data_IF_565605998753
#
_entry.id   IF_565605998753
#
_cell.length_a   1.000
_cell.length_b   1.000
_cell.length_c   1.000
_cell.angle_alpha   90.00
_cell.angle_beta   90.00
_cell.angle_gamma   90.00
#
_symmetry.space_group_name_H-M   'P 1'
#
loop_
_entity.id
_entity.type
_entity.pdbx_description
1 polymer ?
#
# COMPACT_ATOMS: atom_id res chain seq x y z
N UNK A 1 17.84 -8.64 1.87
CA UNK A 1 19.01 -7.50 2.24
C UNK A 1 20.22 -6.95 1.31
N UNK A 2 20.44 -7.68 -0.30
CA UNK A 2 21.23 -7.48 -1.04
C UNK A 2 20.96 -5.51 -1.43
N UNK A 3 19.71 -5.06 -1.82
CA UNK A 3 20.09 -3.49 -1.73
C UNK A 3 20.55 -2.57 -0.33
N UNK A 4 20.31 -2.66 0.64
CA UNK A 4 20.15 -2.31 1.69
C UNK A 4 21.73 -2.81 2.19
N UNK A 5 22.70 -3.69 2.17
CA UNK A 5 24.02 -4.55 1.81
C UNK A 5 24.86 -3.48 0.88
N UNK A 6 24.62 -3.38 -0.55
CA UNK A 6 24.70 -2.71 -1.82
C UNK A 6 25.29 -1.21 -1.84
N UNK A 7 23.16 -0.60 -1.55
CA UNK A 7 23.52 0.65 -1.50
C UNK A 7 23.77 1.66 -0.15
N UNK A 8 23.50 1.12 1.02
CA UNK A 8 23.41 1.55 2.10
C UNK A 8 24.93 1.11 3.09
N UNK A 9 25.34 0.19 2.32
CA UNK A 9 26.64 -0.11 2.71
C UNK A 9 26.20 -1.06 4.07
N UNK A 10 25.50 -1.65 4.79
CA UNK A 10 25.10 -2.31 5.52
C UNK A 10 25.74 -3.33 5.83
N UNK A 11 26.15 -4.21 7.23
CA UNK A 11 26.68 -5.42 7.12
C UNK A 11 25.62 -6.21 6.63
N UNK A 12 26.19 -7.60 6.60
CA UNK A 12 25.07 -8.70 6.48
C UNK A 12 24.46 -8.88 7.58
N UNK A 13 25.16 -8.82 8.53
CA UNK A 13 24.43 -9.17 10.02
C UNK A 13 23.52 -7.84 10.79
N UNK A 14 23.86 -6.67 10.11
CA UNK A 14 22.66 -5.66 10.03
C UNK A 14 21.37 -5.73 8.92
N UNK A 15 21.83 -6.11 8.12
CA UNK A 15 20.49 -6.14 7.19
C UNK A 15 19.73 -7.38 7.28
N UNK A 16 20.09 -8.40 7.68
CA UNK A 16 19.28 -9.79 8.13
C UNK A 16 18.43 -9.75 9.41
N UNK A 17 19.02 -8.68 10.32
CA UNK A 17 18.60 -8.08 11.36
C UNK A 17 17.40 -7.25 11.32
N UNK A 18 17.28 -6.30 10.19
CA UNK A 18 16.40 -5.43 9.42
C UNK A 18 15.64 -5.92 9.08
N UNK A 19 15.68 -7.08 7.84
CA UNK A 19 15.07 -7.57 7.37
C UNK A 19 14.18 -8.55 8.35
N UNK A 20 14.31 -9.39 9.14
CA UNK A 20 13.49 -10.36 9.97
C UNK A 20 12.50 -9.10 10.68
N UNK A 21 13.08 -8.08 11.33
CA UNK A 21 12.02 -6.94 11.75
C UNK A 21 11.10 -6.46 10.90
N UNK A 22 11.21 -6.27 9.47
CA UNK A 22 10.35 -6.17 8.40
C UNK A 22 9.61 -7.25 8.24
N UNK A 23 10.04 -8.13 8.10
CA UNK A 23 8.93 -9.22 7.93
C UNK A 23 8.00 -9.82 8.91
N UNK A 24 8.96 -9.68 10.18
CA UNK A 24 7.44 -9.46 11.14
C UNK A 24 6.86 -8.24 11.23
N UNK A 25 6.99 -7.37 11.02
CA UNK A 25 5.89 -5.79 10.66
C UNK A 25 5.04 -6.38 9.54
N UNK A 26 5.11 -7.01 8.89
CA UNK A 26 4.36 -7.06 7.64
C UNK A 26 3.66 -8.51 7.79
N UNK A 27 3.76 -9.47 9.15
CA UNK A 27 3.00 -10.28 9.65
C UNK A 27 3.99 -11.85 8.81
N UNK A 28 5.06 -11.62 8.63
CA UNK A 28 5.50 -12.74 7.96
C UNK A 28 6.71 -13.36 8.29
N UNK A 29 7.05 -13.82 9.62
CA UNK A 29 8.55 -13.69 10.71
C UNK A 29 8.72 -15.37 9.91
N UNK A 30 7.42 -15.96 10.35
CA UNK A 30 7.64 -17.40 9.84
C UNK A 30 8.41 -17.54 8.62
N UNK A 31 8.29 -16.77 7.29
CA UNK A 31 8.42 -16.83 6.10
C UNK A 31 9.74 -16.60 5.79
N UNK A 32 10.70 -16.70 6.54
CA UNK A 32 12.17 -15.47 6.33
C UNK A 32 12.98 -16.40 5.41
N UNK A 33 12.98 -17.80 5.58
CA UNK A 33 13.53 -19.21 4.61
C UNK A 33 12.94 -19.56 3.52
N UNK A 34 11.27 -18.86 3.28
CA UNK A 34 10.57 -19.75 2.68
C UNK A 34 11.13 -19.05 0.98
N UNK A 35 11.13 -19.98 -0.33
CA UNK A 35 11.38 -19.29 -1.31
C UNK A 35 10.13 -18.61 -2.07
N UNK A 36 10.25 -17.35 -2.76
CA UNK A 36 9.43 -16.58 -3.12
C UNK A 36 7.98 -17.76 -3.72
N UNK A 37 8.54 -18.87 -4.74
CA UNK A 37 7.56 -19.39 -5.53
C UNK A 37 6.60 -20.14 -4.28
N UNK A 38 6.80 -20.44 -3.47
CA UNK A 38 5.75 -21.04 -1.96
C UNK A 38 4.91 -20.18 -1.53
N UNK A 39 5.20 -18.36 -1.53
CA UNK A 39 4.31 -17.70 -1.16
C UNK A 39 3.01 -17.49 -1.75
N UNK A 40 1.75 -17.20 -1.23
CA UNK A 40 0.57 -16.93 -1.74
C UNK A 40 0.75 -15.41 -2.54
N UNK A 41 -0.18 -14.96 -3.44
CA UNK A 41 -0.11 -13.75 -4.04
C UNK A 41 0.10 -12.26 -2.87
N UNK A 42 -0.78 -12.74 -1.59
CA UNK A 42 -1.06 -11.69 -0.46
C UNK A 42 0.35 -11.74 0.35
N UNK A 43 1.23 -12.59 0.26
CA UNK A 43 2.48 -12.86 1.15
C UNK A 43 3.88 -12.40 0.36
N UNK A 44 3.59 -12.44 -0.92
CA UNK A 44 4.57 -11.64 -2.27
C UNK A 44 4.10 -10.26 -1.92
N UNK A 45 2.96 -9.93 -2.17
CA UNK A 45 3.05 -8.34 -2.15
C UNK A 45 3.31 -7.60 -0.58
N UNK A 46 2.87 -8.56 0.30
CA UNK A 46 3.77 -7.94 1.58
C UNK A 46 5.06 -7.72 1.87
N UNK A 47 5.76 -9.13 1.18
CA UNK A 47 7.30 -9.37 1.16
C UNK A 47 7.75 -7.62 -0.10
N UNK A 48 6.94 -7.55 -1.06
CA UNK A 48 7.28 -6.50 -1.65
C UNK A 48 7.52 -4.86 -0.65
N UNK A 49 6.48 -5.03 0.03
CA UNK A 49 6.04 -3.88 0.82
C UNK A 49 7.02 -4.10 1.81
N UNK A 50 7.52 -5.28 2.17
CA UNK A 50 8.82 -5.03 3.48
C UNK A 50 10.48 -4.29 2.57
N UNK A 51 10.49 -4.93 1.66
CA UNK A 51 11.50 -4.96 0.63
C UNK A 51 11.80 -3.10 0.73
N UNK A 52 10.82 -2.88 0.44
CA UNK A 52 10.24 -1.24 -0.13
C UNK A 52 11.15 -0.57 1.23
N UNK A 53 10.78 -1.10 2.35
CA UNK A 53 10.78 -0.61 3.79
C UNK A 53 12.42 -0.58 3.72
N UNK A 54 12.66 -1.52 3.96
CA UNK A 54 13.99 -1.85 3.56
C UNK A 54 15.27 -0.90 3.25
N UNK A 55 14.80 0.15 2.33
CA UNK A 55 15.54 1.07 2.13
C UNK A 55 15.26 2.47 2.84
N UNK A 56 14.48 2.43 3.84
CA UNK A 56 13.59 3.39 4.77
C UNK A 56 13.41 4.22 3.54
N UNK A 57 12.46 4.60 2.60
CA UNK A 57 12.54 5.85 1.88
C UNK A 57 11.78 6.94 2.43
N UNK A 58 11.66 8.10 2.50
CA UNK A 58 10.36 9.04 3.03
C UNK A 58 9.16 8.79 2.22
N UNK A 59 8.99 8.62 1.09
CA UNK A 59 7.82 8.17 -0.10
C UNK A 59 7.85 7.03 -0.32
N UNK A 60 6.22 6.37 -0.08
CA UNK A 60 5.84 4.94 -0.98
C UNK A 60 4.83 5.32 -2.00
N UNK A 61 5.10 4.74 -3.03
CA UNK A 61 4.27 4.68 -4.16
C UNK A 61 3.91 3.64 -4.23
N UNK A 62 2.04 2.89 -4.29
CA UNK A 62 1.30 2.05 -4.57
C UNK A 62 0.55 2.60 -5.78
N UNK A 63 1.07 1.38 -6.80
CA UNK A 63 -0.25 1.22 -7.95
C UNK A 63 -0.87 0.55 -7.70
N UNK A 64 -1.85 -0.12 -7.43
CA UNK A 64 -2.75 -0.74 -7.71
C UNK A 64 -2.31 -2.18 -6.69
N UNK A 65 -2.02 -1.87 -5.64
CA UNK A 65 -1.37 -2.88 -4.58
C UNK A 65 -2.36 -4.32 -4.43
N UNK A 66 -3.97 -3.85 -4.84
CA UNK A 66 -4.51 -5.21 -4.39
C UNK A 66 -5.05 -6.27 -5.62
N UNK A 67 -5.15 -5.37 -6.79
CA UNK A 67 -5.41 -4.95 -8.09
C UNK A 67 -5.37 -7.08 -8.28
N UNK A 68 -3.88 -7.59 -7.99
CA UNK A 68 -4.03 -8.90 -8.71
C UNK A 68 -4.21 -10.32 -7.14
N UNK A 69 -5.02 -9.30 -6.44
CA UNK A 69 -4.55 -10.66 -5.45
C UNK A 69 -6.30 -11.26 -4.91
N UNK A 70 -6.98 -12.48 -4.70
CA UNK A 70 -7.81 -13.16 -4.50
C UNK A 70 -8.39 -11.83 -3.11
N UNK A 71 -9.44 -12.18 -3.01
CA UNK A 71 -10.42 -10.98 -2.26
C UNK A 71 -10.05 -11.94 -0.83
N UNK A 72 -9.42 -12.67 -0.52
CA UNK A 72 -9.63 -13.03 0.79
C UNK A 72 -8.12 -12.62 1.46
N UNK A 73 -7.55 -12.09 0.05
CA UNK A 73 -5.97 -11.72 0.46
C UNK A 73 -5.67 -10.30 0.48
N UNK A 74 -6.72 -9.60 -0.10
CA UNK A 74 -7.00 -8.05 0.21
C UNK A 74 -6.72 -7.35 1.50
N UNK A 75 -7.53 -7.82 2.43
CA UNK A 75 -7.58 -7.24 3.69
C UNK A 75 -5.98 -7.45 4.15
N UNK A 76 -5.18 -8.42 4.24
CA UNK A 76 -4.14 -8.77 4.98
C UNK A 76 -2.88 -7.64 4.30
N UNK A 77 -3.13 -7.10 3.13
CA UNK A 77 -2.30 -6.07 2.26
C UNK A 77 -2.62 -4.48 3.10
N UNK A 78 -3.86 -4.76 3.03
CA UNK A 78 -4.14 -3.17 3.47
C UNK A 78 -4.39 -3.10 4.97
N UNK A 79 -4.66 -4.03 5.78
CA UNK A 79 -4.08 -3.57 6.74
C UNK A 79 -2.30 -3.48 7.69
N UNK A 80 -1.61 -3.98 6.58
CA UNK A 80 -0.06 -3.58 6.40
C UNK A 80 -0.11 -2.02 5.96
N UNK A 81 -0.89 -1.57 5.05
CA UNK A 81 -0.94 -0.03 4.72
C UNK A 81 -1.69 0.57 5.63
N UNK A 82 -2.39 0.57 6.07
CA UNK A 82 -2.89 1.35 7.29
C UNK A 82 -1.87 1.17 8.75
N UNK A 83 -1.43 0.39 8.74
CA UNK A 83 -0.29 0.42 9.89
C UNK A 83 0.72 1.19 9.46
N UNK A 84 1.48 1.20 8.12
CA UNK A 84 2.18 2.25 7.73
C UNK A 84 1.63 3.74 7.79
N UNK A 85 0.43 3.88 7.49
CA UNK A 85 0.08 5.31 7.47
C UNK A 85 -0.08 6.05 9.07
N UNK A 86 -1.08 5.13 10.07
CA UNK A 86 -0.46 5.37 11.35
C UNK A 86 0.38 5.64 11.35
N UNK A 87 1.91 5.08 11.50
CA UNK A 87 3.13 5.32 11.85
C UNK A 87 3.92 6.68 11.55
N UNK A 88 2.80 7.38 10.16
CA UNK A 88 3.27 8.62 9.81
C UNK A 88 3.80 8.38 8.42
N UNK A 89 4.13 7.02 7.93
CA UNK A 89 4.45 6.92 6.09
C UNK A 89 3.80 7.72 4.93
N UNK A 90 4.70 8.85 4.64
CA UNK A 90 4.12 9.49 3.77
C UNK A 90 3.86 8.74 2.20
N UNK A 91 2.60 8.59 1.57
CA UNK A 91 2.13 7.18 1.23
C UNK A 91 1.98 8.31 -0.15
N UNK A 92 1.87 7.89 -1.48
CA UNK A 92 1.19 8.31 -2.76
C UNK A 92 0.52 6.78 -3.11
N UNK A 93 -1.21 6.42 -3.25
CA UNK A 93 -1.84 5.36 -3.52
C UNK A 93 -2.56 5.08 -4.67
N UNK A 94 -2.58 4.78 -5.47
CA UNK A 94 -3.90 4.24 -6.92
C UNK A 94 -4.27 3.48 -6.37
N UNK A 95 -5.54 3.33 -6.10
CA UNK A 95 -6.24 2.20 -5.43
C UNK A 95 -7.92 2.45 -5.96
N UNK A 96 -8.36 1.39 -6.19
CA UNK A 96 -10.09 1.21 -6.36
C UNK A 96 -10.41 0.36 -4.88
N UNK A 97 -9.79 0.36 -3.76
CA UNK A 97 -10.66 0.05 -2.49
C UNK A 97 -10.80 1.34 -2.12
N UNK A 98 -12.04 1.70 -2.11
CA UNK A 98 -12.66 3.09 -1.71
C UNK A 98 -12.56 2.93 -0.05
N UNK A 99 -13.27 2.17 0.51
CA UNK A 99 -13.09 2.13 1.94
C UNK A 99 -11.84 2.82 2.43
N UNK A 100 -10.73 1.61 2.24
CA UNK A 100 -9.68 1.80 2.52
C UNK A 100 -8.98 3.51 2.28
N UNK A 101 -9.27 4.02 1.50
CA UNK A 101 -8.84 5.40 0.67
C UNK A 101 -9.88 5.90 1.47
N UNK A 102 -11.13 5.92 1.84
CA UNK A 102 -12.00 6.82 2.71
C UNK A 102 -11.34 6.92 4.11
N UNK A 103 -10.74 5.46 4.95
CA UNK A 103 -10.51 5.31 6.03
C UNK A 103 -9.23 6.27 6.03
N UNK A 104 -8.24 6.10 5.25
CA UNK A 104 -6.47 6.00 5.61
C UNK A 104 -6.17 7.19 4.93
N UNK A 105 -6.49 8.39 3.93
CA UNK A 105 -6.28 9.14 3.20
C UNK A 105 -6.40 10.17 3.68
N UNK A 106 -5.46 11.54 3.86
CA UNK A 106 -5.81 12.50 4.26
C UNK A 106 -6.25 13.68 3.12
N UNK A 107 -5.32 12.98 1.64
CA UNK A 107 -5.95 13.94 0.91
C UNK A 107 -6.49 12.60 -0.62
N UNK A 108 -7.50 13.05 -1.00
CA UNK A 108 -8.31 12.19 -2.00
C UNK A 108 -8.05 12.63 -3.87
N UNK A 109 -7.43 12.58 -4.58
CA UNK A 109 -7.38 13.13 -5.98
C UNK A 109 -8.28 12.30 -6.75
N UNK A 110 -9.63 12.71 -7.35
CA UNK A 110 -10.01 12.16 -8.80
C UNK A 110 -9.59 12.33 -10.12
N UNK A 111 -9.53 10.92 -10.79
CA UNK A 111 -8.49 11.15 -12.20
C UNK A 111 -9.61 10.86 -13.17
N UNK A 112 -9.26 10.93 -14.33
CA UNK A 112 -10.06 10.29 -15.40
C UNK A 112 -9.39 11.17 -16.48
N UNK A 113 -9.58 9.91 -17.68
CA UNK A 113 -8.65 10.32 -18.85
C UNK A 113 -7.93 11.28 -18.84
N UNK A 114 -6.79 10.75 -18.24
CA UNK A 114 -6.09 11.43 -17.35
C UNK A 114 -5.37 12.28 -17.39
N UNK A 115 -6.58 13.55 -16.22
CA UNK A 115 -6.70 14.81 -15.97
C UNK A 115 -7.45 14.67 -14.29
N UNK A 116 -6.68 15.50 -13.74
CA UNK A 116 -7.72 15.63 -12.20
C UNK A 116 -8.52 16.62 -11.88
N UNK A 117 -9.70 15.78 -12.12
CA UNK A 117 -11.26 16.16 -12.38
C UNK A 117 -11.48 17.07 -10.80
N UNK A 118 -11.03 16.29 -9.67
CA UNK A 118 -11.55 16.89 -8.24
C UNK A 118 -10.08 16.17 -7.24
N UNK A 119 -10.07 17.33 -6.38
CA UNK A 119 -9.09 17.32 -5.13
C UNK A 119 -9.54 17.71 -3.77
N UNK A 120 -9.43 16.87 -2.97
CA UNK A 120 -10.13 17.54 -2.03
C UNK A 120 -9.94 16.38 -0.15
N UNK A 121 -10.51 16.55 0.58
CA UNK A 121 -10.35 15.78 1.78
C UNK A 121 -11.09 14.42 1.24
N UNK A 122 -10.82 13.15 2.22
CA UNK A 122 -12.03 12.30 1.94
C UNK A 122 -13.28 12.24 1.82
N UNK A 123 -13.89 13.19 3.30
CA UNK A 123 -14.95 13.95 3.64
C UNK A 123 -15.78 14.38 2.15
N UNK A 124 -14.96 15.20 1.35
CA UNK A 124 -15.47 16.24 0.49
C UNK A 124 -15.95 15.40 -0.77
N UNK A 125 -14.95 14.08 -0.85
CA UNK A 125 -14.86 13.79 -1.88
C UNK A 125 -15.82 12.57 -2.32
N UNK A 126 -15.93 11.74 -1.15
CA UNK A 126 -16.72 10.49 -0.56
C UNK A 126 -18.33 11.40 -0.16
N UNK A 127 -18.33 12.35 0.28
CA UNK A 127 -19.43 12.30 0.42
C UNK A 127 -20.22 13.85 0.08
N UNK A 128 -19.35 14.60 -0.67
CA UNK A 128 -19.97 15.83 -1.03
C UNK A 128 -19.40 16.21 -2.37
N UNK A 129 -18.85 15.20 -3.12
CA UNK A 129 -18.16 15.49 -4.50
C UNK A 129 -18.59 16.74 -5.46
N UNK A 130 -18.28 17.30 -5.88
CA UNK A 130 -18.89 18.94 -6.75
C UNK A 130 -18.80 18.29 -8.18
N UNK A 131 -17.56 17.51 -8.32
CA UNK A 131 -18.08 16.95 -10.31
C UNK A 131 -18.70 16.23 -10.78
N UNK A 132 -19.31 16.45 -11.90
CA UNK A 132 -20.58 14.70 -11.83
C UNK A 132 -19.52 13.98 -11.95
N UNK A 133 -18.56 13.78 -13.22
CA UNK A 133 -17.98 12.50 -12.74
C UNK A 133 -17.91 11.56 -12.05
N UNK A 134 -16.72 12.69 -10.79
CA UNK A 134 -16.92 11.85 -9.81
C UNK A 134 -18.41 11.23 -9.05
N UNK A 135 -19.43 12.20 -9.04
CA UNK A 135 -20.55 11.54 -8.59
C UNK A 135 -20.81 10.35 -9.46
N UNK A 136 -20.86 10.20 -10.24
CA UNK A 136 -21.44 8.99 -11.87
C UNK A 136 -20.08 7.97 -11.31
N UNK A 137 -18.95 7.57 -10.57
CA UNK A 137 -17.96 6.88 -10.45
C UNK A 137 -18.52 6.76 -9.31
N UNK A 138 -18.53 7.19 -8.08
CA UNK A 138 -18.54 6.44 -6.75
C UNK A 138 -19.97 6.88 -6.21
N UNK A 139 -21.30 6.33 -7.35
CA UNK A 139 -22.51 5.94 -7.25
C UNK A 139 -22.50 4.88 -8.08
N UNK A 140 -21.69 4.63 -8.77
CA UNK A 140 -21.25 2.96 -9.52
C UNK A 140 -21.02 2.06 -8.98
N UNK A 141 -19.62 2.89 -7.75
CA UNK A 141 -18.65 1.77 -6.81
C UNK A 141 -18.98 1.50 -5.86
N UNK A 142 -19.86 2.82 -4.76
CA UNK A 142 -20.69 2.52 -3.54
C UNK A 142 -22.05 1.94 -3.86
N UNK A 143 -22.90 2.51 -4.94
CA UNK A 143 -24.47 1.68 -4.63
C UNK A 143 -24.15 0.67 -5.11
N UNK A 144 -23.77 -0.28 -4.57
CA UNK A 144 -23.89 -1.67 -4.83
C UNK A 144 -24.78 -2.58 -3.48
#
# INVERSE_FOLDING_TARGET
ILAPMDLKKMSRKEAEAQAILLLESVGLADKKDAWPESLSGGQKQRVAIARALAMEPDIMLFDEPTSALDPEMVGDVLNVMKRLAKQGMTMVIVTHEMGFAKEVANRVMFIDEGNFLEDGTPEQIFNNPQNERTKDFLNKVLNI
#
